data_IF_311488259647
#
_entry.id   IF_311488259647
#
_cell.length_a   1.000
_cell.length_b   1.000
_cell.length_c   1.000
_cell.angle_alpha   90.00
_cell.angle_beta   90.00
_cell.angle_gamma   90.00
#
_symmetry.space_group_name_H-M   'P 1'
#
loop_
_entity.id
_entity.type
_entity.pdbx_description
1 polymer ?
#
# COMPACT_ATOMS: atom_id res chain seq x y z
N UNK A 1 -4.78 13.11 16.87
CA UNK A 1 -4.96 14.30 16.14
C UNK A 1 -5.29 15.39 16.27
N UNK A 2 -5.51 15.98 17.46
CA UNK A 2 -6.13 17.21 17.42
C UNK A 2 -5.01 18.38 16.97
N UNK A 3 -4.32 18.15 16.20
CA UNK A 3 -3.02 19.54 15.59
C UNK A 3 -3.69 20.13 14.40
N UNK A 4 -3.53 21.01 14.34
CA UNK A 4 -4.23 21.05 12.73
C UNK A 4 -2.94 21.35 11.77
N UNK A 5 -3.04 21.14 10.74
CA UNK A 5 -2.18 20.53 9.23
C UNK A 5 -0.99 21.82 9.12
N UNK A 6 -1.29 23.22 9.60
CA UNK A 6 -0.40 23.92 9.69
C UNK A 6 1.17 23.94 10.56
N UNK A 7 0.14 23.17 11.94
CA UNK A 7 1.24 23.05 13.00
C UNK A 7 2.25 22.28 12.92
N UNK A 8 1.49 21.08 12.02
CA UNK A 8 2.38 19.85 11.72
C UNK A 8 3.36 19.95 11.16
N UNK A 9 3.09 20.86 9.67
CA UNK A 9 4.16 21.00 8.45
C UNK A 9 5.45 21.85 9.20
N UNK A 10 4.38 22.83 9.89
CA UNK A 10 5.78 23.65 10.78
C UNK A 10 6.42 22.89 11.54
N UNK A 11 6.04 22.34 12.34
CA UNK A 11 6.98 21.67 13.11
C UNK A 11 7.85 20.66 12.64
N UNK A 12 7.56 19.67 11.55
CA UNK A 12 8.17 18.85 10.98
C UNK A 12 9.01 19.89 10.02
N UNK A 13 9.03 20.94 9.33
CA UNK A 13 9.85 21.77 8.71
C UNK A 13 10.89 22.03 9.87
N UNK A 14 10.83 22.51 11.15
CA UNK A 14 11.94 22.82 12.01
C UNK A 14 12.44 21.54 12.59
N UNK A 15 11.99 20.66 12.56
CA UNK A 15 12.67 19.08 12.31
C UNK A 15 13.99 18.89 11.64
N UNK A 16 13.51 18.89 10.31
CA UNK A 16 14.50 18.74 9.14
C UNK A 16 15.35 19.63 9.60
N UNK A 17 14.43 21.23 9.70
CA UNK A 17 15.89 21.67 9.34
C UNK A 17 17.21 21.18 10.91
N UNK A 18 16.77 20.79 11.86
CA UNK A 18 17.67 20.67 12.89
C UNK A 18 17.93 19.32 12.64
N UNK A 19 17.78 18.01 12.13
CA UNK A 19 18.49 17.21 11.19
C UNK A 19 19.46 17.23 10.26
N UNK A 20 19.11 18.25 9.33
CA UNK A 20 20.01 18.50 8.47
C UNK A 20 20.30 20.33 8.60
N UNK A 21 21.95 20.14 9.60
CA UNK A 21 21.66 22.19 9.78
C UNK A 21 22.20 22.28 8.09
N UNK A 22 22.37 22.12 7.19
CA UNK A 22 23.13 22.61 6.14
C UNK A 22 21.51 23.45 5.23
N UNK A 23 19.94 23.39 5.67
CA UNK A 23 19.10 23.32 5.68
C UNK A 23 18.54 24.82 6.21
N UNK A 24 19.12 24.53 6.90
CA UNK A 24 18.88 26.09 8.09
C UNK A 24 18.59 27.33 7.06
N UNK A 25 19.38 27.68 6.20
CA UNK A 25 19.45 28.99 5.41
C UNK A 25 19.14 28.62 4.05
N UNK A 26 17.99 27.64 3.88
CA UNK A 26 17.32 27.72 2.68
C UNK A 26 15.57 28.10 2.80
N UNK A 27 14.96 28.60 2.10
CA UNK A 27 14.15 29.32 1.71
C UNK A 27 13.24 28.33 1.85
N UNK A 28 11.87 27.80 2.98
CA UNK A 28 11.17 27.53 2.13
C UNK A 28 10.30 27.98 1.05
N UNK A 29 9.86 27.47 0.07
CA UNK A 29 8.65 27.82 -1.42
C UNK A 29 7.35 27.85 -1.02
N UNK A 30 7.15 26.06 -0.14
CA UNK A 30 5.73 25.69 -0.04
C UNK A 30 5.77 24.82 0.46
N UNK A 31 4.84 24.16 1.07
CA UNK A 31 4.22 23.64 2.37
C UNK A 31 2.74 23.09 2.19
N UNK A 32 2.70 21.79 2.18
CA UNK A 32 1.13 21.44 2.46
C UNK A 32 1.62 20.04 3.11
N UNK A 33 -0.07 19.96 3.85
CA UNK A 33 0.04 18.49 4.78
C UNK A 33 -1.29 18.32 4.26
N UNK A 34 -1.59 16.81 3.96
CA UNK A 34 -3.02 16.26 4.30
C UNK A 34 -3.16 15.37 6.02
N UNK A 35 -3.92 15.11 6.18
CA UNK A 35 -4.63 13.77 7.57
C UNK A 35 -4.93 13.25 6.86
N UNK A 36 -4.75 11.61 6.93
CA UNK A 36 -5.73 10.51 6.74
C UNK A 36 -5.73 9.85 7.61
N UNK A 37 -7.25 9.80 7.86
CA UNK A 37 -6.83 8.88 9.16
C UNK A 37 -7.45 7.85 8.51
N UNK A 38 -7.23 6.48 9.72
CA UNK A 38 -7.32 4.84 9.35
C UNK A 38 -6.28 4.93 7.59
N UNK A 39 -5.42 4.92 7.62
CA UNK A 39 -4.75 4.99 6.17
C UNK A 39 -4.21 3.52 5.98
N UNK A 40 -4.26 2.88 7.13
CA UNK A 40 -3.62 1.28 7.18
C UNK A 40 -4.95 0.58 7.67
N UNK A 41 -4.80 -0.81 7.08
CA UNK A 41 -5.65 -1.73 8.12
C UNK A 41 -4.88 -2.26 9.47
N UNK A 42 -5.89 -2.66 10.27
CA UNK A 42 -5.10 -2.80 11.66
C UNK A 42 -4.52 -4.56 11.23
N UNK A 43 -3.13 -4.32 11.91
CA UNK A 43 -2.78 -5.36 11.72
C UNK A 43 -2.28 -6.27 12.89
N UNK A 44 -3.04 -6.69 13.36
CA UNK A 44 -3.50 -7.25 15.02
C UNK A 44 -2.33 -8.80 14.96
N UNK A 45 -1.75 -9.18 16.37
CA UNK A 45 -1.00 -10.37 16.55
C UNK A 45 -1.93 -11.27 16.14
N UNK A 46 -1.83 -12.15 15.30
CA UNK A 46 -2.32 -13.63 14.79
C UNK A 46 -3.59 -13.60 13.66
N UNK A 47 -3.52 -12.24 13.31
CA UNK A 47 -4.35 -12.00 11.80
C UNK A 47 -3.50 -12.34 10.47
N UNK A 48 -2.49 -12.77 10.05
CA UNK A 48 -1.61 -12.79 9.41
C UNK A 48 -1.99 -14.19 8.36
N UNK A 49 -2.77 -15.34 9.44
CA UNK A 49 -3.13 -16.39 8.54
C UNK A 49 -4.70 -16.43 7.82
N UNK A 50 -5.08 -14.99 8.34
CA UNK A 50 -6.45 -14.28 7.61
C UNK A 50 -6.36 -13.67 6.78
N UNK A 51 -5.01 -12.97 6.35
CA UNK A 51 -4.71 -11.86 5.11
C UNK A 51 -5.59 -12.65 3.64
N UNK A 52 -6.05 -12.31 2.66
CA UNK A 52 -6.78 -12.97 1.60
C UNK A 52 -6.05 -13.09 0.83
N UNK A 53 -5.88 -14.15 -0.26
CA UNK A 53 -5.47 -14.35 -1.17
C UNK A 53 -5.49 -13.49 -2.40
N UNK A 54 -4.80 -12.95 -3.47
CA UNK A 54 -5.09 -12.69 -4.74
C UNK A 54 -6.39 -13.41 -5.61
N UNK A 55 -6.11 -14.84 -5.47
CA UNK A 55 -7.00 -15.89 -6.12
C UNK A 55 -8.33 -15.70 -5.03
N UNK A 56 -9.25 -15.66 -5.44
CA UNK A 56 -10.75 -16.27 -4.50
C UNK A 56 -11.56 -17.39 -4.59
N UNK A 57 -12.23 -17.66 -4.22
CA UNK A 57 -13.14 -19.09 -4.17
C UNK A 57 -13.99 -18.43 -5.44
N UNK A 58 -14.33 -17.20 -5.78
CA UNK A 58 -15.02 -16.93 -7.20
C UNK A 58 -13.95 -17.05 -8.35
N UNK A 59 -14.49 -17.89 -9.64
CA UNK A 59 -13.24 -18.27 -10.41
C UNK A 59 -12.89 -17.11 -10.85
N UNK A 60 -13.62 -15.93 -11.15
CA UNK A 60 -13.41 -14.75 -12.00
C UNK A 60 -13.43 -13.74 -10.91
N UNK A 61 -12.80 -13.69 -9.85
CA UNK A 61 -12.84 -12.52 -8.68
C UNK A 61 -11.38 -12.57 -8.56
N UNK A 62 -10.91 -11.35 -8.62
CA UNK A 62 -9.15 -11.22 -7.69
C UNK A 62 -9.50 -9.87 -7.02
N UNK A 63 -8.24 -10.41 -5.85
CA UNK A 63 -8.14 -8.66 -4.97
C UNK A 63 -6.69 -8.51 -4.95
N UNK A 64 -6.38 -7.44 -4.97
CA UNK A 64 -5.09 -6.29 -4.61
C UNK A 64 -5.52 -5.59 -3.96
N UNK A 65 -4.44 -5.19 -2.97
CA UNK A 65 -3.85 -4.37 -1.56
C UNK A 65 -2.83 -4.36 -0.76
N UNK A 66 -2.64 -3.78 -0.41
CA UNK A 66 -1.49 -4.15 1.21
C UNK A 66 -2.20 -4.85 1.87
N UNK A 67 -3.51 -5.65 1.95
CA UNK A 67 -4.39 -6.17 2.86
C UNK A 67 -4.33 -7.67 2.53
N UNK A 68 -3.78 -7.92 1.38
CA UNK A 68 -3.79 -9.19 0.92
C UNK A 68 -2.65 -10.04 0.83
N UNK A 69 -2.45 -11.22 0.76
CA UNK A 69 -1.41 -12.17 1.01
C UNK A 69 -0.14 -11.53 0.29
N UNK A 70 0.93 -11.31 0.57
CA UNK A 70 2.09 -10.95 0.21
C UNK A 70 3.21 -10.66 1.33
N UNK A 71 4.86 -10.82 0.39
CA UNK A 71 5.62 -10.77 1.83
C UNK A 71 5.85 -10.10 2.58
N UNK A 72 5.22 -8.69 2.26
CA UNK A 72 5.40 -6.90 3.20
C UNK A 72 4.31 -6.40 3.99
N UNK A 73 4.93 -5.88 5.00
CA UNK A 73 3.47 -5.60 5.10
C UNK A 73 2.96 -4.05 4.74
N UNK A 74 1.99 -3.64 5.73
CA UNK A 74 1.39 -3.01 5.18
C UNK A 74 1.87 -1.29 4.40
N UNK A 75 2.15 -1.57 3.18
CA UNK A 75 2.92 -0.65 2.35
C UNK A 75 2.83 -0.87 0.95
N UNK A 76 3.44 0.83 0.55
CA UNK A 76 2.96 0.65 -0.67
C UNK A 76 4.00 -0.25 -1.60
N UNK A 77 5.06 -0.95 -1.63
CA UNK A 77 5.92 -2.09 -1.46
C UNK A 77 4.89 -3.20 -1.61
N UNK A 78 4.24 -3.64 -0.76
CA UNK A 78 3.36 -4.29 -0.50
C UNK A 78 2.04 -4.45 -1.34
N UNK A 79 1.28 -3.15 -1.36
CA UNK A 79 0.70 -3.12 -2.35
C UNK A 79 0.92 -3.42 -4.17
N UNK A 80 2.41 -2.56 -4.49
CA UNK A 80 2.49 -2.84 -5.55
C UNK A 80 3.18 -4.28 -5.90
N UNK A 81 3.45 -5.19 -4.80
CA UNK A 81 3.62 -6.56 -4.73
C UNK A 81 2.59 -7.33 -5.36
N UNK A 82 1.77 -6.95 -4.58
CA UNK A 82 -0.45 -7.79 -4.29
C UNK A 82 -0.98 -7.69 -5.82
N UNK A 83 -0.22 -6.30 -6.54
CA UNK A 83 -0.74 -6.04 -7.97
C UNK A 83 0.08 -6.88 -9.08
N UNK A 84 1.35 -7.05 -8.90
CA UNK A 84 2.02 -8.54 -9.69
C UNK A 84 1.29 -9.66 -9.46
N UNK A 85 1.05 -9.74 -8.14
CA UNK A 85 0.51 -11.33 -7.80
C UNK A 85 -0.56 -11.32 -8.23
N UNK A 86 -1.35 -10.46 -8.06
CA UNK A 86 -3.16 -10.40 -8.72
C UNK A 86 -2.88 -10.86 -10.11
N UNK A 87 -2.27 -9.97 -11.04
CA UNK A 87 -2.04 -9.25 -12.61
C UNK A 87 -1.58 -11.27 -12.69
N UNK A 88 -0.84 -11.91 -12.43
CA UNK A 88 -0.12 -13.84 -12.27
C UNK A 88 -1.28 -14.24 -12.29
N UNK A 89 -2.01 -14.55 -11.11
CA UNK A 89 -3.30 -15.34 -11.17
C UNK A 89 -4.39 -14.90 -12.09
N UNK A 90 -4.49 -14.00 -12.74
CA UNK A 90 -5.43 -13.57 -14.21
C UNK A 90 -4.51 -14.34 -14.97
N UNK A 91 -3.17 -14.17 -15.34
CA UNK A 91 -2.77 -14.74 -16.33
C UNK A 91 -2.97 -16.31 -16.42
N UNK A 92 -2.52 -16.77 -15.22
CA UNK A 92 -2.51 -17.88 -14.69
C UNK A 92 -4.18 -18.76 -14.97
N UNK A 93 -5.18 -17.93 -14.91
CA UNK A 93 -6.79 -18.38 -14.86
C UNK A 93 -6.92 -18.49 -16.77
N UNK A 94 -6.50 -17.20 -17.10
CA UNK A 94 -6.53 -16.99 -18.83
C UNK A 94 -5.87 -17.98 -19.74
N UNK A 95 -4.74 -18.75 -19.53
CA UNK A 95 -3.74 -19.92 -19.61
C UNK A 95 -4.83 -21.04 -19.76
N UNK A 96 -5.66 -21.32 -18.37
CA UNK A 96 -6.03 -22.72 -18.02
C UNK A 96 -7.27 -22.41 -18.91
N UNK A 97 -8.22 -21.04 -18.94
CA UNK A 97 -9.45 -21.35 -19.89
C UNK A 97 -8.71 -21.85 -21.22
N UNK A 98 -7.93 -20.86 -21.62
CA UNK A 98 -7.54 -21.53 -23.49
C UNK A 98 -7.22 -22.98 -23.36
N UNK A 99 -6.14 -23.53 -22.66
CA UNK A 99 -6.03 -24.66 -22.61
C UNK A 99 -7.41 -25.42 -22.56
N UNK A 100 -8.14 -25.38 -21.81
CA UNK A 100 -9.86 -26.18 -21.70
C UNK A 100 -10.64 -25.88 -22.73
N UNK A 101 -10.16 -24.79 -23.73
CA UNK A 101 -10.93 -24.51 -25.03
C UNK A 101 -10.27 -25.54 -25.76
N UNK A 102 -8.85 -25.29 -26.24
CA UNK A 102 -8.09 -26.60 -27.13
C UNK A 102 -8.42 -27.56 -27.29
N UNK A 103 -8.94 -28.28 -25.68
CA UNK A 103 -8.76 -29.88 -25.65
C UNK A 103 -10.12 -29.95 -25.88
N UNK A 104 -11.57 -29.05 -25.81
CA UNK A 104 -12.65 -29.06 -26.25
C UNK A 104 -13.03 -29.11 -27.78
#
# INVERSE_FOLDING_TARGET
MGRSTERITKEIDKEVRRLFPTSKNLKLLWRNGVQIPQSLYREAPGMEPFRPNQKTSISNFFMAGSYTKQDYIDSMEGATMSGHLAAAAILEKKAELAKNLAVS
#
